data_IF_914510914367
#
_entry.id   IF_914510914367
#
_cell.length_a   1.000
_cell.length_b   1.000
_cell.length_c   1.000
_cell.angle_alpha   90.00
_cell.angle_beta   90.00
_cell.angle_gamma   90.00
#
_symmetry.space_group_name_H-M   'P 1'
#
loop_
_entity.id
_entity.type
_entity.pdbx_description
1 polymer ?
#
# COMPACT_ATOMS: atom_id res chain seq x y z
N UNK A 1 -1.24 4.78 -8.98
CA UNK A 1 -1.90 4.09 -10.16
C UNK A 1 -3.51 4.39 -9.41
N UNK A 2 -4.06 4.01 -8.29
CA UNK A 2 -5.28 4.76 -7.82
C UNK A 2 -6.56 5.74 -8.73
N UNK A 3 -5.45 6.74 -9.11
CA UNK A 3 -5.78 8.10 -9.64
C UNK A 3 -6.12 7.70 -11.70
N UNK A 4 -5.66 6.67 -12.20
CA UNK A 4 -5.98 6.24 -13.30
C UNK A 4 -6.74 6.02 -13.47
N UNK A 5 -7.58 5.07 -12.13
CA UNK A 5 -8.66 4.06 -12.25
C UNK A 5 -9.82 4.96 -11.91
N UNK A 6 -10.04 6.31 -11.76
CA UNK A 6 -11.03 7.77 -11.52
C UNK A 6 -12.30 7.59 -12.49
N UNK A 7 -11.81 7.58 -13.98
CA UNK A 7 -12.58 7.50 -15.01
C UNK A 7 -13.68 6.30 -15.07
N UNK A 8 -13.31 4.91 -14.70
CA UNK A 8 -13.72 3.37 -14.20
C UNK A 8 -14.87 3.25 -13.45
N UNK A 9 -14.80 4.68 -12.23
CA UNK A 9 -15.76 4.72 -11.08
C UNK A 9 -17.76 4.95 -11.81
N UNK A 10 -17.38 5.69 -12.77
CA UNK A 10 -18.20 6.65 -13.45
C UNK A 10 -19.01 5.27 -14.61
N UNK A 11 -18.50 4.35 -15.12
CA UNK A 11 -19.16 3.28 -15.70
C UNK A 11 -20.01 1.58 -15.00
N UNK A 12 -20.78 1.45 -14.56
CA UNK A 12 -21.61 0.44 -14.20
C UNK A 12 -21.09 -0.56 -14.05
N UNK A 13 -20.56 -0.95 -15.49
CA UNK A 13 -19.91 -2.44 -15.55
C UNK A 13 -18.68 -2.23 -14.96
N UNK A 14 -17.86 -1.25 -14.45
CA UNK A 14 -16.47 -1.72 -14.55
C UNK A 14 -16.41 -0.97 -12.84
N UNK A 15 -17.24 -0.33 -11.96
CA UNK A 15 -17.36 -0.07 -11.17
C UNK A 15 -16.71 -0.73 -9.71
N UNK A 16 -17.70 -1.86 -9.51
CA UNK A 16 -17.00 -2.87 -9.07
C UNK A 16 -15.62 -3.40 -8.39
N UNK A 17 -15.15 -3.73 -9.74
CA UNK A 17 -14.03 -4.06 -9.81
C UNK A 17 -12.87 -3.16 -9.50
N UNK A 18 -12.94 -1.67 -9.98
CA UNK A 18 -12.22 -0.94 -10.24
C UNK A 18 -11.86 -0.26 -8.43
N UNK A 19 -12.89 -0.27 -7.86
CA UNK A 19 -13.05 -0.30 -6.13
C UNK A 19 -12.70 -1.32 -5.33
N UNK A 20 -12.71 -2.88 -5.86
CA UNK A 20 -11.61 -3.48 -5.68
C UNK A 20 -10.33 -3.71 -5.51
N UNK A 21 -10.18 -2.91 -6.90
CA UNK A 21 -8.42 -2.94 -7.18
C UNK A 21 -8.25 -1.91 -6.21
N UNK A 22 -8.53 -0.93 -6.37
CA UNK A 22 -8.40 0.28 -5.37
C UNK A 22 -8.20 0.23 -4.09
N UNK A 23 -9.16 -0.18 -3.37
CA UNK A 23 -8.91 -0.87 -1.91
C UNK A 23 -7.46 -1.70 -1.62
N UNK A 24 -7.54 -2.69 -2.46
CA UNK A 24 -6.45 -3.77 -2.47
C UNK A 24 -4.99 -3.03 -2.60
N UNK A 25 -5.03 -1.79 -3.71
CA UNK A 25 -3.73 -1.37 -3.73
C UNK A 25 -3.11 -0.50 -3.06
N UNK A 26 -4.44 0.49 -2.17
CA UNK A 26 -4.58 1.30 -1.03
C UNK A 26 -3.91 0.33 0.13
N UNK A 27 -4.48 -0.72 0.85
CA UNK A 27 -3.82 -1.63 2.01
C UNK A 27 -2.59 -1.96 1.40
N UNK A 28 -2.21 -2.42 0.33
CA UNK A 28 -1.23 -2.59 0.15
C UNK A 28 0.31 -1.80 0.06
N UNK A 29 -0.11 -0.53 -0.26
CA UNK A 29 0.88 0.42 0.14
C UNK A 29 0.84 0.96 1.25
N UNK A 30 0.11 0.47 2.51
CA UNK A 30 -0.50 0.67 4.00
C UNK A 30 1.18 -0.37 4.49
N UNK A 31 0.45 -1.81 4.12
CA UNK A 31 1.13 -2.97 4.70
C UNK A 31 2.69 -2.52 3.90
N UNK A 32 2.83 -2.44 3.17
CA UNK A 32 4.46 -2.09 2.04
C UNK A 32 5.40 -1.40 3.38
N UNK A 33 4.57 0.02 3.84
CA UNK A 33 4.83 1.17 4.12
C UNK A 33 5.71 0.70 5.65
N UNK A 34 4.88 -0.54 6.42
CA UNK A 34 4.73 -0.36 7.88
C UNK A 34 5.95 -1.73 7.49
N UNK A 35 5.61 -2.67 7.00
CA UNK A 35 6.10 -4.39 6.30
C UNK A 35 7.87 -3.99 6.33
N UNK A 36 8.14 -3.29 5.30
CA UNK A 36 8.91 -3.23 4.82
C UNK A 36 10.20 -2.63 5.53
N UNK A 37 10.08 -1.22 6.62
CA UNK A 37 11.07 -0.92 7.66
C UNK A 37 10.99 -1.66 8.70
N UNK A 38 10.12 -2.88 8.55
CA UNK A 38 9.98 -3.42 10.18
C UNK A 38 10.52 -4.90 9.51
N UNK A 39 10.29 -5.18 8.56
CA UNK A 39 11.67 -6.89 7.87
C UNK A 39 12.83 -6.11 7.70
N UNK A 40 13.13 -4.96 7.70
CA UNK A 40 14.66 -4.30 7.14
C UNK A 40 15.45 -4.44 8.43
N UNK A 41 14.25 -3.99 9.26
CA UNK A 41 14.95 -3.89 10.81
C UNK A 41 15.47 -5.20 11.43
N UNK A 42 14.51 -6.17 11.27
CA UNK A 42 14.76 -7.30 11.57
C UNK A 42 15.95 -8.49 11.29
N UNK A 43 16.09 -8.03 9.64
CA UNK A 43 16.58 -9.24 8.62
C UNK A 43 18.29 -8.44 8.93
N UNK A 44 18.34 -7.11 8.87
CA UNK A 44 19.77 -6.35 8.80
C UNK A 44 20.32 -5.66 10.61
N UNK A 45 18.91 -6.32 11.73
CA UNK A 45 19.64 -6.03 12.76
C UNK A 45 19.99 -4.95 13.46
N UNK A 46 19.00 -3.78 13.02
CA UNK A 46 19.17 -2.96 12.87
C UNK A 46 19.85 -2.32 14.33
N UNK A 47 20.82 -1.82 14.86
CA UNK A 47 20.93 -0.90 16.22
C UNK A 47 20.03 -0.34 16.65
N UNK A 48 19.77 -0.23 17.59
CA UNK A 48 19.13 1.15 18.52
C UNK A 48 20.05 2.55 18.47
N UNK A 49 19.56 2.98 17.81
CA UNK A 49 20.41 4.24 17.58
C UNK A 49 19.69 4.96 18.94
N UNK A 50 20.41 4.77 20.13
CA UNK A 50 20.28 5.35 21.39
C UNK A 50 20.71 7.55 20.57
N UNK A 51 19.72 7.59 20.52
CA UNK A 51 20.02 9.00 20.30
C UNK A 51 20.78 9.73 21.90
N UNK A 52 21.81 10.25 21.74
CA UNK A 52 22.64 10.53 23.29
C UNK A 52 21.92 12.28 23.14
#
# INVERSE_FOLDING_TARGET
TILGLIPLLSDVFFVNMSITIMAGLGFATLLTLLFVPVLYALLFRVPYAENA
#
